data_IF_612480192652
#
_entry.id   IF_612480192652
#
_cell.length_a   1.000
_cell.length_b   1.000
_cell.length_c   1.000
_cell.angle_alpha   90.00
_cell.angle_beta   90.00
_cell.angle_gamma   90.00
#
_symmetry.space_group_name_H-M   'P 1'
#
loop_
_entity.id
_entity.type
_entity.pdbx_description
1 polymer ?
#
# COMPACT_ATOMS: atom_id res chain seq x y z
N UNK A 1 -23.78 -39.88 13.62
CA UNK A 1 -23.01 -40.89 14.38
C UNK A 1 -21.40 -40.33 13.57
N UNK A 2 -20.97 -39.93 14.85
CA UNK A 2 -19.82 -39.24 14.60
C UNK A 2 -18.73 -40.95 14.96
N UNK A 3 -17.92 -41.46 14.06
CA UNK A 3 -17.16 -42.33 13.92
C UNK A 3 -15.48 -41.71 14.54
N UNK A 4 -15.33 -41.97 16.09
CA UNK A 4 -14.16 -41.75 17.00
C UNK A 4 -13.38 -42.82 16.47
N UNK A 5 -11.91 -42.31 16.09
CA UNK A 5 -10.93 -43.09 15.74
C UNK A 5 -9.67 -42.65 17.10
N UNK A 6 -9.59 -44.03 17.81
CA UNK A 6 -8.74 -44.00 18.89
C UNK A 6 -7.33 -43.86 18.16
N UNK A 7 -6.82 -42.59 19.00
CA UNK A 7 -5.42 -41.87 19.01
C UNK A 7 -4.56 -43.60 19.64
N UNK A 8 -3.62 -43.42 18.59
CA UNK A 8 -2.40 -44.88 19.11
C UNK A 8 -1.52 -43.86 19.89
N UNK A 9 -1.03 -44.64 20.66
CA UNK A 9 0.17 -44.38 21.88
C UNK A 9 1.58 -43.90 20.88
N UNK A 10 2.29 -43.19 21.41
CA UNK A 10 3.63 -42.88 21.47
C UNK A 10 4.72 -44.32 20.91
N UNK A 11 4.74 -45.00 19.72
CA UNK A 11 6.20 -45.63 20.07
C UNK A 11 7.14 -44.89 20.33
N UNK A 12 7.83 -45.48 21.38
CA UNK A 12 8.68 -44.93 21.88
C UNK A 12 9.73 -46.55 21.47
N UNK A 13 10.38 -46.24 20.25
CA UNK A 13 11.70 -46.65 20.08
C UNK A 13 11.99 -46.13 18.55
N UNK A 14 12.39 -45.30 18.00
CA UNK A 14 13.37 -44.83 17.66
C UNK A 14 15.08 -44.77 18.06
N UNK A 15 15.85 -45.78 17.86
CA UNK A 15 16.92 -45.45 18.30
C UNK A 15 17.48 -44.76 16.75
N UNK A 16 17.87 -43.49 17.59
CA UNK A 16 18.60 -42.52 16.53
C UNK A 16 19.91 -43.01 16.33
N UNK A 17 20.64 -43.83 15.75
CA UNK A 17 22.21 -43.86 15.14
C UNK A 17 22.59 -42.44 15.35
N UNK A 18 23.84 -42.38 15.74
CA UNK A 18 24.31 -40.86 16.13
C UNK A 18 24.72 -40.08 14.93
N UNK A 19 23.87 -39.78 14.74
CA UNK A 19 24.54 -38.58 13.41
C UNK A 19 25.81 -37.66 14.04
N UNK A 20 27.02 -38.12 13.74
CA UNK A 20 27.72 -37.41 14.40
C UNK A 20 27.74 -36.02 12.89
N UNK A 21 27.34 -34.27 13.89
CA UNK A 21 27.37 -33.47 13.14
C UNK A 21 29.26 -33.51 13.07
N UNK A 22 29.99 -33.59 11.75
CA UNK A 22 31.27 -33.16 11.90
C UNK A 22 30.78 -31.74 11.38
N UNK A 23 30.93 -30.67 12.62
CA UNK A 23 30.74 -29.15 12.30
C UNK A 23 32.54 -29.24 11.36
N UNK A 24 32.20 -28.45 10.33
CA UNK A 24 33.58 -28.82 9.18
C UNK A 24 34.70 -27.63 10.10
N UNK A 25 35.85 -28.42 10.48
CA UNK A 25 36.87 -27.50 10.84
C UNK A 25 37.23 -26.22 9.68
N UNK A 26 36.37 -25.11 10.42
CA UNK A 26 36.97 -23.82 10.02
C UNK A 26 38.38 -23.84 10.34
N UNK A 27 39.49 -23.87 8.98
CA UNK A 27 40.68 -23.65 9.31
C UNK A 27 40.59 -22.31 9.08
N UNK A 28 40.82 -21.24 10.41
CA UNK A 28 41.42 -19.67 9.92
C UNK A 28 42.19 -20.06 9.68
N UNK A 29 42.72 -19.91 8.53
CA UNK A 29 43.60 -19.92 6.85
C UNK A 29 43.70 -17.74 7.38
N UNK A 30 43.50 -16.91 8.56
CA UNK A 30 43.28 -15.85 8.38
C UNK A 30 44.50 -14.85 8.94
N UNK A 31 45.73 -15.84 9.47
CA UNK A 31 46.65 -15.06 10.00
C UNK A 31 47.79 -16.21 9.24
N UNK A 32 48.51 -14.78 7.95
CA UNK A 32 50.60 -15.39 7.35
C UNK A 32 50.55 -14.55 8.18
N UNK A 33 51.91 -15.85 8.78
CA UNK A 33 52.72 -15.01 9.43
C UNK A 33 54.22 -14.99 8.25
N UNK A 34 54.69 -13.91 8.02
CA UNK A 34 55.98 -13.51 7.14
C UNK A 34 57.47 -14.06 7.91
N UNK A 35 58.13 -14.21 7.55
CA UNK A 35 59.39 -14.53 7.92
C UNK A 35 60.39 -13.55 8.56
N UNK A 36 59.73 -11.93 8.65
CA UNK A 36 59.90 -10.57 9.84
C UNK A 36 59.23 -10.47 11.06
N UNK A 37 57.94 -11.81 10.95
CA UNK A 37 57.41 -11.54 12.70
C UNK A 37 56.68 -10.89 12.69
N UNK A 38 55.96 -10.08 11.40
CA UNK A 38 54.62 -9.62 10.88
C UNK A 38 53.51 -10.04 10.88
N UNK A 39 52.11 -9.89 11.22
CA UNK A 39 51.38 -10.68 10.47
C UNK A 39 50.51 -10.04 9.80
N UNK A 40 50.02 -10.41 8.64
CA UNK A 40 49.24 -10.09 7.81
C UNK A 40 47.55 -10.41 8.06
N UNK A 41 47.05 -9.57 8.77
CA UNK A 41 45.85 -10.14 8.92
C UNK A 41 44.67 -9.50 7.81
N UNK A 42 44.25 -10.60 6.97
CA UNK A 42 43.21 -10.63 5.53
C UNK A 42 41.86 -10.40 6.27
N UNK A 43 41.64 -8.92 6.64
CA UNK A 43 40.26 -9.04 7.03
C UNK A 43 38.85 -9.10 6.53
N UNK A 44 39.23 -9.53 4.89
CA UNK A 44 38.04 -9.41 3.98
C UNK A 44 37.73 -11.09 4.09
N UNK A 45 36.06 -11.41 4.67
CA UNK A 45 36.23 -12.55 4.31
C UNK A 45 35.56 -12.69 2.96
N UNK A 46 36.18 -13.97 2.42
CA UNK A 46 36.02 -13.93 0.93
C UNK A 46 33.71 -14.14 0.77
N UNK A 47 34.05 -12.72 -0.05
CA UNK A 47 31.94 -12.60 0.27
C UNK A 47 31.32 -13.65 -1.10
N UNK A 48 32.25 -14.54 -1.12
CA UNK A 48 31.65 -15.58 -1.89
C UNK A 48 30.61 -16.98 -1.70
N UNK A 49 30.09 -16.66 -0.13
CA UNK A 49 29.32 -17.95 0.24
C UNK A 49 27.89 -17.16 0.62
N UNK A 50 27.41 -15.83 0.68
CA UNK A 50 26.55 -15.15 0.60
C UNK A 50 25.16 -15.85 -0.11
N UNK A 51 24.42 -16.68 0.93
CA UNK A 51 23.07 -17.41 0.29
C UNK A 51 22.26 -16.03 -0.87
N UNK A 52 21.94 -16.44 -1.79
CA UNK A 52 21.15 -15.72 -2.96
C UNK A 52 19.84 -14.56 -1.90
N UNK A 53 19.27 -16.11 -1.09
CA UNK A 53 17.94 -15.37 -0.76
C UNK A 53 17.96 -14.58 0.42
N UNK A 54 19.52 -14.16 1.19
CA UNK A 54 19.81 -14.15 2.69
C UNK A 54 19.40 -12.27 2.11
N UNK A 55 19.19 -11.78 3.45
CA UNK A 55 19.38 -10.17 3.84
C UNK A 55 20.78 -9.20 3.33
N UNK A 56 20.55 -9.27 2.28
CA UNK A 56 22.14 -8.67 2.19
C UNK A 56 22.36 -7.33 3.49
N UNK A 57 21.60 -6.47 4.02
CA UNK A 57 21.76 -5.68 4.98
C UNK A 57 22.82 -5.61 5.91
N UNK A 58 22.93 -7.65 6.35
CA UNK A 58 23.45 -7.62 7.27
C UNK A 58 24.97 -7.91 7.11
N UNK A 59 25.79 -7.80 6.30
CA UNK A 59 26.83 -7.69 5.40
C UNK A 59 27.71 -6.79 5.04
N UNK A 60 26.52 -5.57 5.13
CA UNK A 60 26.94 -3.88 4.48
C UNK A 60 27.43 -3.11 5.76
N UNK A 61 28.18 -2.38 6.28
CA UNK A 61 28.89 -1.47 6.96
C UNK A 61 27.47 -0.58 6.95
N UNK A 62 27.36 -0.10 8.80
CA UNK A 62 26.20 0.93 9.16
C UNK A 62 26.17 1.71 8.38
N UNK A 63 27.73 2.36 8.18
CA UNK A 63 27.82 3.82 7.82
C UNK A 63 27.39 3.59 5.87
N UNK A 64 27.62 2.71 5.29
CA UNK A 64 27.16 2.78 3.75
C UNK A 64 25.74 3.10 3.67
N UNK A 65 25.59 1.70 4.58
CA UNK A 65 23.84 1.40 4.44
C UNK A 65 22.90 2.79 5.23
N UNK A 66 23.35 3.58 5.82
CA UNK A 66 23.19 5.31 6.38
C UNK A 66 23.42 5.88 4.82
N UNK A 67 24.12 5.86 4.00
CA UNK A 67 24.54 6.99 2.86
C UNK A 67 23.85 6.42 2.01
N UNK A 68 23.10 5.22 1.94
CA UNK A 68 22.34 4.50 1.15
C UNK A 68 20.61 5.15 1.24
N UNK A 69 20.59 4.66 2.39
CA UNK A 69 19.40 4.98 3.29
C UNK A 69 18.91 6.92 3.29
N UNK A 70 19.89 7.57 3.05
CA UNK A 70 19.95 8.63 3.29
C UNK A 70 19.24 9.52 1.92
N UNK A 71 20.08 8.60 0.54
CA UNK A 71 19.86 9.14 -0.44
C UNK A 71 18.29 8.32 -1.52
N UNK A 72 17.84 7.36 -0.58
CA UNK A 72 17.05 6.38 -1.02
C UNK A 72 15.58 7.66 -0.43
N UNK A 73 15.71 8.06 1.06
CA UNK A 73 14.74 8.71 1.51
C UNK A 73 14.42 10.63 1.02
N UNK A 74 15.55 11.30 0.53
CA UNK A 74 15.42 12.08 -0.11
C UNK A 74 14.82 11.88 -1.76
N UNK A 75 14.90 10.73 -2.40
CA UNK A 75 14.19 10.16 -3.80
C UNK A 75 12.76 10.38 -3.67
N UNK A 76 12.65 9.76 -2.26
CA UNK A 76 11.01 8.98 -1.99
C UNK A 76 10.55 10.64 -1.45
N UNK A 77 10.94 11.49 -1.37
CA UNK A 77 10.38 13.07 -0.86
C UNK A 77 10.26 13.31 -1.87
N UNK A 78 11.45 12.90 -2.85
CA UNK A 78 11.57 14.09 -4.40
C UNK A 78 9.91 13.68 -4.94
N UNK A 79 9.79 12.00 -5.22
CA UNK A 79 8.65 11.44 -5.90
C UNK A 79 7.34 12.02 -5.17
N UNK A 80 7.17 12.04 -3.69
CA UNK A 80 6.19 12.25 -3.45
C UNK A 80 5.70 13.45 -3.57
N UNK A 81 6.42 14.60 -3.52
CA UNK A 81 6.29 16.08 -4.32
C UNK A 81 6.05 16.18 -5.80
N UNK A 82 6.87 15.27 -6.55
CA UNK A 82 6.60 15.16 -8.13
C UNK A 82 5.04 15.04 -8.67
N UNK A 83 4.23 14.96 -7.51
CA UNK A 83 2.85 14.21 -7.57
C UNK A 83 1.63 15.37 -6.65
N UNK A 84 1.92 15.82 -6.21
CA UNK A 84 1.20 17.12 -5.30
C UNK A 84 0.50 17.50 -6.13
N UNK A 85 0.17 17.95 -7.06
CA UNK A 85 -1.18 18.49 -7.71
C UNK A 85 -2.22 17.54 -8.00
N UNK A 86 -2.01 16.36 -8.44
CA UNK A 86 -2.54 15.26 -8.37
C UNK A 86 -3.19 15.11 -7.34
N UNK A 87 -2.56 14.91 -6.02
CA UNK A 87 -2.64 14.24 -4.68
C UNK A 87 -3.51 15.02 -4.13
N UNK A 88 -3.35 16.82 -4.08
CA UNK A 88 -4.62 17.53 -4.10
C UNK A 88 -5.48 17.50 -4.32
N UNK A 89 -5.46 17.59 -5.34
CA UNK A 89 -6.92 17.05 -6.89
C UNK A 89 -7.64 16.07 -5.43
N UNK A 90 -6.73 14.74 -5.53
CA UNK A 90 -7.85 13.83 -4.43
C UNK A 90 -8.04 14.13 -3.37
N UNK A 91 -7.57 14.55 -2.82
CA UNK A 91 -7.74 15.42 -1.06
C UNK A 91 -9.06 16.16 -1.10
N UNK A 92 -8.74 16.87 -2.24
CA UNK A 92 -9.79 17.95 -2.22
C UNK A 92 -11.39 17.26 -2.94
N UNK A 93 -11.03 16.12 -3.72
CA UNK A 93 -12.32 15.59 -4.21
C UNK A 93 -13.12 14.70 -3.47
N UNK A 94 -12.63 14.04 -2.09
CA UNK A 94 -12.81 13.38 -0.79
C UNK A 94 -13.86 13.91 -0.04
N UNK A 95 -13.88 15.54 0.20
CA UNK A 95 -15.21 16.33 0.76
C UNK A 95 -16.07 16.74 -0.39
N UNK A 96 -15.98 16.14 -1.80
CA UNK A 96 -17.45 16.07 -2.93
C UNK A 96 -18.17 14.83 -2.52
N UNK A 97 -17.11 13.80 -1.45
CA UNK A 97 -18.32 12.33 -1.96
C UNK A 97 -19.70 13.02 -0.81
N UNK A 98 -19.79 13.97 -0.24
CA UNK A 98 -20.92 13.83 0.65
C UNK A 98 -21.56 13.50 1.79
N UNK A 99 -20.81 12.27 2.42
CA UNK A 99 -20.75 11.50 3.39
C UNK A 99 -20.76 12.11 4.40
N UNK A 100 -20.86 13.61 5.01
CA UNK A 100 -20.60 14.17 6.39
C UNK A 100 -21.30 15.28 5.66
N UNK A 101 -22.51 15.48 6.60
CA UNK A 101 -23.48 17.17 6.57
C UNK A 101 -22.27 18.13 7.14
N UNK A 102 -21.99 19.14 6.40
CA UNK A 102 -21.42 20.70 6.95
C UNK A 102 -22.17 21.44 7.17
N UNK A 103 -22.04 21.52 8.95
CA UNK A 103 -22.37 23.07 9.38
C UNK A 103 -21.58 23.98 8.86
N UNK A 104 -22.39 24.94 8.66
CA UNK A 104 -22.02 26.03 7.86
C UNK A 104 -22.97 27.91 8.58
N UNK A 105 -21.72 28.54 8.74
CA UNK A 105 -22.37 29.64 9.38
C UNK A 105 -22.19 30.66 8.51
N UNK A 106 -21.91 30.86 7.47
CA UNK A 106 -21.94 32.06 5.93
C UNK A 106 -22.51 31.36 4.62
N UNK A 107 -23.71 31.93 4.55
CA UNK A 107 -23.61 33.29 4.70
C UNK A 107 -24.59 33.91 6.02
N UNK A 108 -24.92 33.34 6.69
CA UNK A 108 -25.61 33.40 8.26
C UNK A 108 -25.71 31.96 8.78
N UNK A 109 -25.76 32.00 10.16
CA UNK A 109 -25.89 30.91 11.15
C UNK A 109 -27.00 29.54 10.65
N UNK A 110 -27.02 28.89 10.48
CA UNK A 110 -27.77 27.64 10.31
C UNK A 110 -28.00 27.45 8.76
N UNK A 111 -27.20 28.07 7.87
CA UNK A 111 -27.10 28.00 6.13
C UNK A 111 -26.90 26.38 5.85
N UNK A 112 -27.51 25.83 5.02
CA UNK A 112 -27.43 24.65 4.54
C UNK A 112 -26.04 24.55 4.16
N UNK A 113 -25.73 23.04 5.08
CA UNK A 113 -24.69 22.15 4.52
C UNK A 113 -24.66 20.81 3.64
N UNK A 114 -25.93 20.90 2.91
CA UNK A 114 -25.80 19.79 1.82
C UNK A 114 -24.76 20.01 0.89
N UNK A 115 -24.86 18.25 0.43
CA UNK A 115 -23.51 18.06 -0.70
C UNK A 115 -24.40 17.29 -1.53
N UNK A 116 -24.57 17.71 -2.76
CA UNK A 116 -25.38 16.56 -3.57
C UNK A 116 -24.03 15.57 -3.87
N UNK A 117 -24.97 14.44 -3.95
CA UNK A 117 -24.06 13.03 -3.97
C UNK A 117 -24.18 12.84 -5.04
N UNK A 118 -23.59 13.42 -6.53
CA UNK A 118 -23.46 13.23 -7.81
C UNK A 118 -22.17 12.30 -8.10
N UNK A 119 -21.16 12.35 -7.25
CA UNK A 119 -19.77 12.21 -6.83
C UNK A 119 -19.59 10.34 -6.22
N UNK A 120 -20.76 10.24 -5.36
CA UNK A 120 -20.54 8.87 -4.58
C UNK A 120 -21.55 8.19 -5.06
N UNK A 121 -22.76 8.73 -5.55
CA UNK A 121 -23.78 7.71 -6.74
C UNK A 121 -22.88 6.86 -7.53
N UNK A 122 -21.86 8.08 -8.31
CA UNK A 122 -21.71 7.42 -9.72
C UNK A 122 -20.16 6.52 -9.54
N UNK A 123 -19.30 6.51 -8.26
CA UNK A 123 -18.54 5.55 -7.60
C UNK A 123 -19.12 4.11 -7.53
N UNK A 124 -20.47 4.28 -6.62
CA UNK A 124 -21.37 3.45 -6.19
C UNK A 124 -21.65 2.05 -6.77
N UNK A 125 -22.61 2.93 -8.35
CA UNK A 125 -22.63 2.17 -9.48
C UNK A 125 -21.51 1.88 -10.16
N UNK A 126 -20.75 2.37 -10.52
CA UNK A 126 -19.40 1.60 -11.01
C UNK A 126 -18.88 0.59 -10.11
N UNK A 127 -18.99 0.50 -8.95
CA UNK A 127 -18.07 -0.69 -8.02
C UNK A 127 -19.34 -1.42 -8.43
N UNK A 128 -20.63 -1.29 -8.19
CA UNK A 128 -21.54 -2.53 -8.17
C UNK A 128 -21.68 -3.68 -9.50
N UNK A 129 -21.65 -2.53 -10.41
CA UNK A 129 -21.72 -3.42 -12.05
C UNK A 129 -20.29 -3.78 -12.11
N UNK A 130 -19.14 -3.18 -12.15
CA UNK A 130 -18.05 -3.84 -12.00
C UNK A 130 -17.56 -5.12 -10.94
N UNK A 131 -17.77 -5.42 -9.98
CA UNK A 131 -18.04 -6.38 -9.20
C UNK A 131 -19.17 -7.33 -9.44
N UNK A 132 -20.07 -7.19 -9.76
CA UNK A 132 -20.46 -8.20 -10.68
C UNK A 132 -20.43 -9.06 -11.68
N UNK A 133 -19.81 -8.29 -12.71
CA UNK A 133 -19.05 -8.55 -13.96
C UNK A 133 -17.63 -9.38 -14.04
N UNK A 134 -16.48 -8.68 -12.71
CA UNK A 134 -15.34 -9.53 -12.42
C UNK A 134 -15.40 -10.80 -11.83
N UNK A 135 -16.66 -10.80 -10.66
CA UNK A 135 -16.65 -12.07 -10.10
C UNK A 135 -17.63 -12.68 -9.92
N UNK A 136 -18.18 -13.19 -11.41
CA UNK A 136 -19.11 -13.92 -11.30
C UNK A 136 -18.99 -15.26 -10.66
N UNK A 137 -20.44 -15.68 -9.98
CA UNK A 137 -20.69 -17.00 -8.65
C UNK A 137 -19.87 -18.27 -9.75
N UNK A 138 -19.47 -18.25 -10.91
CA UNK A 138 -18.77 -19.55 -11.09
C UNK A 138 -17.11 -19.44 -10.79
N UNK A 139 -16.69 -18.33 -11.00
CA UNK A 139 -15.01 -17.76 -10.38
C UNK A 139 -15.15 -17.16 -11.89
N UNK A 140 -13.64 -16.21 -11.77
CA UNK A 140 -13.17 -15.16 -12.46
C UNK A 140 -12.58 -15.76 -13.54
N UNK A 141 -11.62 -17.18 -13.29
CA UNK A 141 -11.04 -17.82 -14.24
C UNK A 141 -11.72 -18.54 -15.31
N UNK A 142 -11.49 -18.36 -16.29
CA UNK A 142 -12.03 -18.86 -17.84
C UNK A 142 -10.36 -19.03 -18.46
N UNK A 143 -10.13 -21.12 -19.25
CA UNK A 143 -9.09 -21.31 -19.58
C UNK A 143 -9.62 -21.55 -21.35
N UNK A 144 -8.51 -21.37 -22.18
CA UNK A 144 -9.08 -21.32 -23.14
C UNK A 144 -7.78 -22.43 -24.13
N UNK A 145 -7.86 -23.06 -24.85
CA UNK A 145 -7.17 -23.89 -25.48
C UNK A 145 -6.37 -23.22 -26.41
N UNK A 146 -5.26 -23.30 -26.61
CA UNK A 146 -4.46 -22.61 -27.98
C UNK A 146 -4.19 -23.93 -28.79
N UNK A 147 -4.14 -23.82 -29.84
CA UNK A 147 -4.09 -24.90 -30.82
C UNK A 147 -5.17 -25.60 -31.38
N UNK A 148 -5.12 -27.43 -31.39
CA UNK A 148 -5.76 -27.92 -31.54
C UNK A 148 -6.06 -28.64 -30.63
N UNK A 149 -7.60 -28.84 -29.88
CA UNK A 149 -8.45 -28.88 -29.01
C UNK A 149 -8.48 -30.58 -29.05
N UNK A 150 -7.92 -31.20 -27.96
CA UNK A 150 -7.91 -32.56 -27.60
C UNK A 150 -8.61 -32.89 -26.59
N UNK A 151 -9.32 -33.92 -26.46
CA UNK A 151 -10.23 -34.19 -25.31
C UNK A 151 -9.13 -34.56 -23.50
N UNK A 152 -7.79 -34.97 -24.22
CA UNK A 152 -7.12 -34.93 -22.71
C UNK A 152 -6.85 -33.84 -22.41
N UNK A 153 -6.83 -32.04 -23.45
CA UNK A 153 -6.23 -30.77 -22.87
C UNK A 153 -7.37 -30.28 -22.63
N UNK A 154 -8.75 -31.15 -22.83
CA UNK A 154 -9.92 -30.50 -22.63
C UNK A 154 -9.98 -30.21 -20.80
N UNK A 155 -10.11 -31.75 -20.56
CA UNK A 155 -9.63 -32.08 -19.14
C UNK A 155 -8.94 -31.54 -18.34
N UNK A 156 -7.67 -31.17 -18.81
CA UNK A 156 -6.91 -30.35 -18.03
C UNK A 156 -7.02 -28.85 -18.06
N UNK A 157 -7.42 -28.22 -19.00
CA UNK A 157 -7.62 -27.00 -18.87
C UNK A 157 -9.42 -26.78 -18.18
N UNK A 158 -9.88 -27.56 -17.53
CA UNK A 158 -10.94 -27.90 -16.79
C UNK A 158 -10.41 -27.95 -15.24
N UNK A 159 -9.29 -28.82 -14.89
CA UNK A 159 -8.90 -29.02 -13.13
C UNK A 159 -8.11 -27.37 -13.50
N UNK A 160 -7.36 -27.06 -14.33
CA UNK A 160 -6.59 -25.80 -14.59
C UNK A 160 -7.62 -24.61 -13.79
N UNK A 161 -8.93 -24.20 -14.79
CA UNK A 161 -9.94 -23.89 -14.16
C UNK A 161 -10.31 -23.40 -13.28
N UNK A 162 -10.85 -24.58 -12.55
CA UNK A 162 -11.50 -25.29 -11.20
C UNK A 162 -10.25 -24.96 -9.98
N UNK A 163 -9.34 -25.48 -10.38
CA UNK A 163 -7.91 -25.30 -9.31
C UNK A 163 -7.96 -23.53 -9.63
N UNK A 164 -7.75 -22.79 -10.34
CA UNK A 164 -7.43 -21.33 -10.18
C UNK A 164 -8.35 -20.76 -9.47
N UNK A 165 -10.20 -20.75 -9.55
CA UNK A 165 -11.16 -20.93 -9.53
C UNK A 165 -10.89 -21.05 -8.04
N UNK A 166 -11.02 -22.09 -7.64
CA UNK A 166 -10.55 -22.49 -5.73
C UNK A 166 -9.64 -21.77 -4.91
N UNK A 167 -8.14 -21.12 -5.73
CA UNK A 167 -7.30 -20.45 -5.25
C UNK A 167 -8.25 -19.10 -4.92
N UNK A 168 -8.15 -18.73 -5.65
CA UNK A 168 -8.75 -17.34 -5.87
C UNK A 168 -10.23 -17.20 -4.94
N UNK A 169 -11.62 -18.06 -4.83
CA UNK A 169 -12.31 -17.74 -4.21
C UNK A 169 -12.40 -18.14 -2.89
N UNK A 170 -11.42 -19.06 -2.57
CA UNK A 170 -11.39 -19.90 -1.38
C UNK A 170 -10.39 -19.88 -0.44
N UNK A 171 -9.21 -19.90 -1.44
CA UNK A 171 -8.29 -19.88 -0.18
C UNK A 171 -7.53 -18.46 0.16
N UNK A 172 -7.49 -17.87 -1.02
CA UNK A 172 -7.15 -16.02 -0.83
C UNK A 172 -8.94 -15.48 -0.54
N UNK A 173 -8.46 -15.77 0.86
CA UNK A 173 -9.39 -15.25 1.60
C UNK A 173 -9.76 -13.57 1.41
N UNK A 174 -8.93 -12.94 1.59
CA UNK A 174 -8.39 -11.60 1.00
C UNK A 174 -9.01 -10.92 -0.08
N UNK A 175 -9.24 -11.98 -1.31
CA UNK A 175 -9.20 -11.43 -2.86
C UNK A 175 -10.52 -10.65 -2.65
N UNK A 176 -11.40 -10.89 -2.47
CA UNK A 176 -12.53 -10.94 -2.24
C UNK A 176 -13.13 -9.31 -2.06
N UNK A 177 -13.05 -8.87 -0.75
CA UNK A 177 -13.08 -8.00 0.04
C UNK A 177 -12.42 -6.39 -0.46
N UNK A 178 -10.97 -6.95 -0.78
CA UNK A 178 -10.00 -6.40 -1.06
C UNK A 178 -10.18 -5.34 -2.52
N UNK A 179 -10.49 -6.56 -3.22
CA UNK A 179 -11.20 -6.20 -4.78
C UNK A 179 -12.64 -5.32 -4.73
N UNK A 180 -13.45 -5.85 -4.01
CA UNK A 180 -14.84 -5.32 -3.86
C UNK A 180 -13.96 -3.60 -3.09
N UNK A 181 -13.20 -3.36 -1.82
CA UNK A 181 -12.49 -1.85 -1.68
C UNK A 181 -11.88 -1.29 -3.11
N UNK A 182 -10.92 -1.91 -3.79
CA UNK A 182 -10.60 -1.45 -5.01
C UNK A 182 -11.36 -0.57 -6.27
N UNK A 183 -12.09 -1.22 -6.34
CA UNK A 183 -13.40 -0.87 -7.30
C UNK A 183 -14.25 0.09 -6.45
N UNK A 184 -14.40 0.48 -5.69
CA UNK A 184 -14.81 2.05 -5.19
C UNK A 184 -13.68 2.78 -5.00
N UNK A 185 -12.16 2.55 -4.79
CA UNK A 185 -11.54 3.46 -5.01
C UNK A 185 -10.71 3.50 -6.49
N UNK A 186 -10.76 2.95 -7.51
CA UNK A 186 -10.33 2.83 -8.56
C UNK A 186 -10.96 3.87 -9.81
N UNK A 187 -12.13 3.94 -9.63
CA UNK A 187 -13.10 5.09 -10.41
C UNK A 187 -12.96 6.62 -9.29
N UNK A 188 -12.52 6.32 -8.24
CA UNK A 188 -13.00 7.69 -7.63
C UNK A 188 -11.74 8.40 -7.97
N UNK A 189 -10.48 7.26 -7.51
CA UNK A 189 -9.32 8.26 -7.73
C UNK A 189 -8.71 8.41 -8.83
N UNK A 190 -9.12 7.55 -9.65
CA UNK A 190 -8.54 6.97 -11.35
C UNK A 190 -7.53 5.85 -11.32
N UNK A 191 -6.20 5.96 -9.93
CA UNK A 191 -5.64 4.89 -9.58
C UNK A 191 -5.70 4.24 -8.75
N UNK A 192 -5.05 2.81 -8.96
CA UNK A 192 -5.13 1.77 -7.78
C UNK A 192 -4.17 0.59 -8.14
N UNK A 193 -3.63 0.03 -7.16
CA UNK A 193 -2.63 -1.30 -7.15
C UNK A 193 -2.94 -2.26 -6.26
N UNK A 194 -2.51 -3.14 -6.80
CA UNK A 194 -2.36 -4.45 -6.10
C UNK A 194 -0.87 -5.38 -6.09
N UNK A 195 -0.22 -5.53 -5.07
CA UNK A 195 0.48 -6.10 -4.55
C UNK A 195 0.06 -7.75 -4.42
N UNK A 196 1.33 -8.53 -5.28
CA UNK A 196 0.99 -10.01 -5.72
C UNK A 196 2.05 -10.56 -5.57
N UNK A 197 2.15 -11.36 -4.37
CA UNK A 197 3.21 -11.79 -3.32
C UNK A 197 2.39 -13.18 -3.10
N UNK A 198 3.85 -14.38 -3.19
CA UNK A 198 3.67 -15.90 -2.22
C UNK A 198 3.98 -15.08 -0.87
N UNK A 199 3.51 -15.64 0.22
CA UNK A 199 4.01 -15.48 1.62
C UNK A 199 3.93 -16.42 2.02
N UNK A 200 5.41 -16.94 2.28
CA UNK A 200 6.19 -18.19 2.99
C UNK A 200 5.45 -18.14 4.68
N UNK A 201 4.90 -17.51 5.29
CA UNK A 201 4.09 -17.87 6.69
C UNK A 201 2.87 -18.04 6.48
N UNK A 202 2.13 -17.77 5.44
CA UNK A 202 0.55 -18.47 5.36
C UNK A 202 0.95 -19.84 4.07
N UNK A 203 2.13 -19.84 3.65
CA UNK A 203 2.34 -20.95 2.52
C UNK A 203 1.45 -20.48 1.22
N UNK A 204 1.13 -19.55 0.75
CA UNK A 204 0.29 -19.56 -0.66
C UNK A 204 0.32 -17.94 -0.85
N UNK A 205 -0.18 -18.04 -2.25
CA UNK A 205 -0.46 -16.23 -2.62
C UNK A 205 -1.22 -15.64 -1.75
N UNK A 206 -1.14 -14.66 -2.13
CA UNK A 206 -1.71 -13.52 -1.40
C UNK A 206 -1.84 -11.82 -2.18
N UNK A 207 -3.08 -11.20 -2.61
CA UNK A 207 -3.39 -10.45 -3.35
C UNK A 207 -4.11 -9.38 -2.57
N UNK A 208 -3.20 -8.21 -2.12
CA UNK A 208 -3.49 -6.94 -1.54
C UNK A 208 -3.64 -6.04 -2.50
N UNK A 209 -4.49 -5.03 -2.00
CA UNK A 209 -5.23 -3.94 -2.20
C UNK A 209 -4.18 -2.13 -2.02
N UNK A 210 -3.34 -2.22 -2.70
CA UNK A 210 -2.73 -0.79 -2.22
C UNK A 210 -2.93 0.19 -3.04
N UNK A 211 -3.70 1.58 -2.04
CA UNK A 211 -4.30 2.83 -2.48
C UNK A 211 -3.25 3.69 -2.84
N UNK A 212 -3.43 4.23 -3.86
CA UNK A 212 -2.29 5.33 -4.43
C UNK A 212 -2.18 6.10 -3.63
N UNK A 213 -1.91 6.03 -2.28
CA UNK A 213 -1.41 7.29 -1.81
C UNK A 213 -0.53 6.63 -0.96
N UNK A 214 -0.48 5.44 -0.69
CA UNK A 214 1.01 4.32 0.02
C UNK A 214 1.44 3.94 -1.36
N UNK A 215 1.30 3.66 -2.71
CA UNK A 215 2.52 3.44 -3.86
C UNK A 215 2.42 4.83 -4.53
N UNK A 216 4.11 5.06 -3.92
CA UNK A 216 4.91 6.28 -4.74
C UNK A 216 5.72 6.02 -5.69
N UNK A 217 5.49 6.75 -6.64
CA UNK A 217 6.33 6.30 -8.23
C UNK A 217 6.76 7.64 -8.94
N UNK A 218 7.51 7.81 -9.21
CA UNK A 218 8.06 9.46 -9.94
C UNK A 218 7.01 9.59 -10.67
N UNK A 219 6.07 10.71 -11.09
CA UNK A 219 5.13 11.39 -11.61
C UNK A 219 5.20 11.39 -13.56
N UNK A 220 6.40 11.26 -13.59
CA UNK A 220 7.10 11.14 -15.08
C UNK A 220 7.50 9.84 -15.63
N UNK A 221 7.00 9.00 -14.47
CA UNK A 221 7.12 7.17 -15.06
C UNK A 221 6.31 6.86 -15.91
N UNK A 222 6.04 6.04 -16.68
CA UNK A 222 5.16 5.71 -17.82
C UNK A 222 4.84 4.29 -17.26
N UNK A 223 5.30 3.78 -16.83
CA UNK A 223 4.45 2.33 -16.27
C UNK A 223 5.62 1.76 -15.18
N UNK A 224 5.04 0.91 -14.44
CA UNK A 224 5.77 0.10 -13.34
C UNK A 224 7.13 -0.57 -13.79
N UNK A 225 7.13 -1.23 -14.72
CA UNK A 225 8.50 -1.89 -15.26
C UNK A 225 9.48 -0.59 -15.30
N UNK A 226 8.90 0.55 -16.05
CA UNK A 226 10.12 1.21 -16.68
C UNK A 226 10.60 2.34 -15.57
N UNK A 227 9.29 2.51 -14.61
CA UNK A 227 10.19 3.40 -13.35
C UNK A 227 11.17 3.28 -12.81
N UNK A 228 11.64 4.14 -12.44
CA UNK A 228 13.40 3.84 -11.42
C UNK A 228 12.99 3.71 -10.28
N UNK A 229 11.89 3.87 -9.63
CA UNK A 229 11.64 3.68 -8.52
C UNK A 229 10.31 3.14 -8.10
N UNK A 230 10.13 1.85 -7.28
CA UNK A 230 8.92 1.96 -6.90
C UNK A 230 8.31 1.91 -5.25
N UNK A 231 8.08 2.79 -4.75
CA UNK A 231 8.38 3.24 -3.19
C UNK A 231 6.40 2.87 -2.75
N UNK A 232 6.67 1.27 -1.35
CA UNK A 232 5.33 1.33 -0.97
C UNK A 232 5.08 1.42 0.06
N UNK A 233 4.66 2.49 1.14
CA UNK A 233 4.68 2.70 2.28
C UNK A 233 3.82 1.81 3.26
N UNK A 234 4.34 1.22 3.92
CA UNK A 234 3.84 0.03 5.17
C UNK A 234 4.02 0.74 6.35
N UNK A 235 2.57 0.42 6.97
CA UNK A 235 2.51 0.95 8.19
C UNK A 235 2.30 -0.19 9.51
N UNK A 236 2.93 -0.29 10.23
CA UNK A 236 3.60 -1.96 10.91
C UNK A 236 3.59 -1.71 12.17
N UNK A 237 2.82 -2.70 12.76
CA UNK A 237 2.80 -2.56 14.60
C UNK A 237 4.19 -2.71 15.27
N UNK A 238 5.06 -2.90 16.58
CA UNK A 238 6.07 -3.36 16.71
C UNK A 238 6.30 -5.25 16.62
N UNK A 239 5.27 -6.07 17.11
CA UNK A 239 5.06 -7.58 17.03
C UNK A 239 5.01 -7.53 15.72
N UNK A 240 4.80 -6.92 14.32
CA UNK A 240 4.75 -7.40 13.17
C UNK A 240 6.31 -7.49 12.79
N UNK A 241 6.89 -6.22 13.13
CA UNK A 241 8.33 -5.38 12.78
C UNK A 241 8.97 -6.88 13.85
N UNK A 242 9.05 -7.25 15.53
CA UNK A 242 9.41 -7.75 15.78
C UNK A 242 9.28 -8.96 15.48
N UNK A 243 8.45 -9.94 14.85
CA UNK A 243 8.32 -11.33 14.27
C UNK A 243 9.14 -11.24 12.90
N UNK A 244 9.11 -10.16 12.06
CA UNK A 244 10.12 -10.32 10.77
C UNK A 244 11.22 -10.51 11.28
N UNK A 245 11.82 -9.70 12.38
CA UNK A 245 13.42 -9.64 13.38
C UNK A 245 13.67 -10.95 13.54
N UNK A 246 12.91 -11.83 14.25
CA UNK A 246 12.90 -13.11 14.62
C UNK A 246 13.00 -14.26 13.39
N UNK A 247 12.24 -13.83 12.53
CA UNK A 247 12.06 -14.79 11.36
C UNK A 247 13.68 -14.98 10.52
N UNK A 248 14.24 -13.76 10.89
CA UNK A 248 15.41 -13.01 9.87
C UNK A 248 15.38 -12.50 8.56
N UNK A 249 13.98 -11.91 8.77
CA UNK A 249 13.34 -10.99 7.08
C UNK A 249 14.04 -9.99 7.69
N UNK A 250 14.44 -9.62 8.96
CA UNK A 250 14.17 -8.06 9.06
C UNK A 250 15.91 -8.02 10.29
N UNK A 251 16.73 -7.13 9.70
CA UNK A 251 17.72 -6.90 10.71
C UNK A 251 17.48 -6.86 12.58
N UNK A 252 18.08 -7.32 13.49
CA UNK A 252 17.38 -7.06 14.93
C UNK A 252 18.38 -5.77 15.24
N UNK A 253 17.85 -5.05 14.49
CA UNK A 253 17.93 -3.00 15.28
C UNK A 253 16.92 -2.69 16.03
N UNK A 254 17.40 -1.81 16.79
CA UNK A 254 16.15 -0.91 17.43
C UNK A 254 16.25 0.08 16.53
N UNK A 255 14.97 0.43 16.21
CA UNK A 255 13.90 1.43 15.45
C UNK A 255 12.92 2.09 16.62
N UNK A 256 12.56 3.52 16.14
CA UNK A 256 12.11 4.33 16.59
C UNK A 256 10.20 4.44 16.20
N UNK A 257 9.50 4.60 16.91
CA UNK A 257 7.88 4.66 16.44
C UNK A 257 7.71 5.79 15.90
N UNK A 258 7.40 5.59 14.14
CA UNK A 258 6.93 7.18 13.85
C UNK A 258 5.92 6.61 12.79
N UNK A 259 4.75 7.59 13.15
CA UNK A 259 3.49 7.28 12.35
C UNK A 259 3.52 9.50 12.07
N UNK A 260 3.45 9.80 10.43
CA UNK A 260 2.20 10.84 10.36
C UNK A 260 1.59 10.56 9.10
N UNK A 261 0.50 11.22 10.16
CA UNK A 261 -0.64 11.28 9.32
C UNK A 261 -0.81 11.88 7.71
N UNK A 262 -1.19 10.82 6.71
CA UNK A 262 -1.08 11.98 5.33
C UNK A 262 -2.29 12.66 5.38
N UNK A 263 -1.91 13.70 4.64
CA UNK A 263 -3.08 14.81 4.05
C UNK A 263 -4.77 14.00 3.49
N UNK A 264 -4.16 12.94 3.02
CA UNK A 264 -5.06 12.07 3.02
C UNK A 264 -6.15 11.37 3.66
N UNK A 265 -5.06 11.14 4.65
CA UNK A 265 -5.90 9.78 5.85
C UNK A 265 -6.39 11.21 6.58
N UNK A 266 -5.83 12.02 6.70
CA UNK A 266 -6.64 13.15 7.52
C UNK A 266 -8.10 13.62 7.14
N UNK A 267 -8.31 14.35 5.73
CA UNK A 267 -9.21 14.20 5.09
C UNK A 267 -10.67 12.77 5.42
N UNK A 268 -9.67 11.49 4.78
CA UNK A 268 -10.62 10.45 5.03
C UNK A 268 -11.25 10.39 6.56
N UNK A 269 -10.13 10.65 7.83
CA UNK A 269 -10.43 10.84 9.32
C UNK A 269 -11.51 11.86 9.56
N UNK A 270 -11.70 13.07 9.05
CA UNK A 270 -12.80 14.18 9.16
C UNK A 270 -13.84 13.57 8.01
N UNK A 271 -13.61 12.70 7.40
CA UNK A 271 -15.10 12.48 6.62
C UNK A 271 -15.86 11.56 7.22
N UNK A 272 -15.11 10.53 8.37
CA UNK A 272 -15.50 9.42 9.37
C UNK A 272 -16.02 9.78 10.82
N UNK A 273 -15.54 11.17 10.62
CA UNK A 273 -15.43 11.61 11.81
C UNK A 273 -14.57 10.84 13.19
N UNK A 274 -13.92 10.37 12.56
CA UNK A 274 -12.85 9.49 13.97
C UNK A 274 -11.74 10.72 13.80
N UNK A 275 -11.76 11.00 15.02
CA UNK A 275 -10.39 11.88 15.70
C UNK A 275 -9.31 10.74 15.73
N UNK A 276 -8.12 10.93 15.48
CA UNK A 276 -6.23 10.73 15.90
C UNK A 276 -6.34 10.76 17.16
N UNK A 277 -6.66 10.59 18.30
CA UNK A 277 -6.35 10.91 19.44
C UNK A 277 -5.85 10.04 20.61
N UNK A 278 -5.22 8.58 19.43
CA UNK A 278 -4.78 7.94 20.19
C UNK A 278 -4.07 6.78 19.26
N UNK A 279 -2.75 7.48 18.30
CA UNK A 279 -1.86 6.81 17.89
C UNK A 279 -1.31 6.74 18.85
N UNK A 280 -1.07 5.17 19.33
CA UNK A 280 -0.34 4.94 20.57
C UNK A 280 1.40 5.39 19.40
N UNK A 281 2.08 5.54 20.23
CA UNK A 281 3.60 5.77 20.15
C UNK A 281 3.84 4.26 19.28
N UNK A 282 2.98 3.41 19.14
CA UNK A 282 4.05 1.77 18.73
C UNK A 282 3.68 2.17 17.01
N UNK A 283 3.13 2.66 16.31
CA UNK A 283 3.11 2.32 14.60
C UNK A 283 4.08 2.76 14.43
N UNK A 284 5.18 2.05 13.48
CA UNK A 284 5.93 2.58 12.79
C UNK A 284 5.57 2.44 11.20
N UNK A 285 6.83 3.21 10.08
CA UNK A 285 6.13 3.35 8.74
C UNK A 285 7.45 2.91 8.64
N UNK A 286 7.78 2.23 7.16
CA UNK A 286 8.69 1.57 6.78
C UNK A 286 8.63 1.94 5.27
N UNK A 287 9.73 2.10 4.73
CA UNK A 287 9.40 2.65 3.17
C UNK A 287 9.92 1.04 2.67
N UNK A 288 9.20 0.68 1.76
CA UNK A 288 9.43 -1.06 0.41
C UNK A 288 9.88 -0.40 -0.27
N UNK A 289 11.55 -0.02 -0.98
CA UNK A 289 11.29 0.46 -2.04
C UNK A 289 12.39 -0.88 -2.82
N UNK A 290 11.50 -0.70 -4.23
CA UNK A 290 12.39 -1.15 -5.59
C UNK A 290 12.52 -0.31 -6.11
N UNK A 291 14.04 -0.48 -6.51
CA UNK A 291 15.00 0.05 -7.35
C UNK A 291 16.06 -0.46 -7.59
N UNK A 292 16.85 0.23 -8.42
CA UNK A 292 18.33 -0.66 -8.97
C UNK A 292 19.00 0.20 -8.35
N UNK A 293 20.07 -0.57 -7.74
CA UNK A 293 21.01 -0.01 -7.42
C UNK A 293 22.45 -0.09 -7.27
N UNK A 294 23.64 0.16 -7.33
CA UNK A 294 25.29 -0.44 -7.23
C UNK A 294 25.22 -0.15 -5.14
N UNK A 295 25.16 -1.60 -4.89
CA UNK A 295 25.75 -2.34 -3.56
C UNK A 295 27.28 -2.70 -3.43
N UNK A 296 27.98 -1.75 -1.87
CA UNK A 296 28.70 -1.94 -1.99
C UNK A 296 28.94 -3.49 -1.82
N UNK A 297 30.50 -4.08 -2.02
CA UNK A 297 30.36 -5.30 -1.81
C UNK A 297 29.60 -6.39 -2.86
N UNK A 298 28.69 -5.75 -3.55
CA UNK A 298 28.20 -7.16 -4.25
C UNK A 298 27.82 -6.27 -5.73
N UNK A 299 28.70 -5.44 -5.72
CA UNK A 299 28.98 -5.11 -7.78
C UNK A 299 29.10 -5.74 -8.12
N UNK A 300 27.99 -5.30 -9.63
CA UNK A 300 28.16 -5.98 -10.76
C UNK A 300 29.59 -5.50 -11.64
N UNK A 301 30.32 -6.94 -12.11
CA UNK A 301 31.53 -6.57 -12.98
C UNK A 301 31.62 -6.09 -14.33
N UNK A 302 30.12 -5.54 -15.00
CA UNK A 302 30.05 -5.09 -15.63
C UNK A 302 29.49 -3.60 -15.34
N UNK A 303 30.16 -3.14 -13.95
CA UNK A 303 28.80 -1.71 -13.51
C UNK A 303 27.57 -1.64 -14.05
N UNK A 304 26.80 -1.95 -13.76
CA UNK A 304 25.57 -2.42 -13.78
C UNK A 304 24.89 -2.27 -12.68
N UNK A 305 23.59 -1.47 -12.51
CA UNK A 305 23.01 -1.34 -11.01
C UNK A 305 22.07 -2.75 -11.32
N UNK A 306 22.04 -3.40 -10.08
CA UNK A 306 21.50 -4.82 -9.84
C UNK A 306 19.79 -4.13 -9.62
N UNK A 307 18.72 -4.62 -9.43
CA UNK A 307 17.54 -4.48 -8.68
C UNK A 307 17.12 -5.51 -7.52
N UNK A 308 17.30 -4.79 -6.27
CA UNK A 308 16.83 -4.59 -5.14
C UNK A 308 15.83 -4.15 -4.29
N UNK A 309 15.06 -5.32 -3.04
CA UNK A 309 14.29 -4.56 -2.88
C UNK A 309 14.86 -3.99 -1.75
N UNK A 310 14.83 -2.86 -1.07
CA UNK A 310 14.84 -2.57 0.57
C UNK A 310 14.31 -1.88 1.13
N UNK A 311 14.16 -2.33 2.52
CA UNK A 311 12.86 -1.78 3.23
C UNK A 311 13.97 -0.52 4.57
N UNK A 312 13.28 0.44 4.49
CA UNK A 312 13.97 1.38 5.59
C UNK A 312 12.94 2.11 6.37
N UNK A 313 13.13 2.18 7.89
CA UNK A 313 12.73 2.96 9.06
C UNK A 313 12.56 4.46 8.29
N UNK A 314 11.09 5.02 8.07
CA UNK A 314 11.73 6.24 7.84
C UNK A 314 11.55 7.35 8.99
N UNK A 315 11.40 6.48 10.26
CA UNK A 315 11.62 7.80 11.62
C UNK A 315 13.13 7.67 11.93
N UNK A 316 13.43 6.43 12.21
CA UNK A 316 15.43 6.50 11.75
C UNK A 316 15.93 6.05 11.02
N UNK A 317 15.69 6.72 9.50
CA UNK A 317 16.63 6.06 8.96
C UNK A 317 17.45 4.60 8.22
N UNK A 318 16.82 3.69 9.20
CA UNK A 318 17.50 2.66 9.05
C UNK A 318 17.72 1.31 8.60
N UNK A 319 18.44 1.08 7.79
CA UNK A 319 18.24 0.08 6.57
C UNK A 319 17.92 -1.30 7.34
N UNK A 320 16.09 -2.04 7.07
CA UNK A 320 16.17 -3.48 7.54
C UNK A 320 15.96 -4.27 6.95
N UNK A 321 16.10 -4.30 5.22
CA UNK A 321 16.29 -4.97 4.76
C UNK A 321 16.63 -5.03 3.55
N UNK A 322 17.96 -5.97 2.69
CA UNK A 322 18.30 -5.75 1.28
C UNK A 322 18.05 -6.98 0.40
N UNK A 323 16.96 -7.22 -0.31
CA UNK A 323 16.85 -8.51 -0.89
C UNK A 323 17.20 -8.04 -2.58
N UNK A 324 17.33 -8.83 -3.20
CA UNK A 324 17.67 -9.33 -5.11
C UNK A 324 16.16 -9.24 -5.29
N UNK A 325 15.81 -8.43 -6.35
CA UNK A 325 14.88 -8.69 -7.09
C UNK A 325 14.78 -9.12 -8.26
N UNK A 326 15.86 -10.00 -8.40
CA UNK A 326 15.61 -11.08 -10.07
C UNK A 326 15.85 -12.51 -9.68
N UNK A 327 16.08 -12.85 -10.44
CA UNK A 327 15.99 -14.56 -10.92
C UNK A 327 17.29 -14.75 -11.01
N UNK A 328 17.94 -15.91 -9.90
CA UNK A 328 19.40 -16.63 -9.47
C UNK A 328 20.02 -16.57 -11.22
N UNK A 329 19.46 -17.49 -12.17
CA UNK A 329 19.65 -17.96 -12.89
C UNK A 329 19.35 -16.95 -14.35
N UNK A 330 18.80 -15.70 -14.08
CA UNK A 330 18.78 -14.86 -15.37
C UNK A 330 19.63 -13.92 -15.20
N UNK A 331 20.43 -14.17 -16.75
CA UNK A 331 21.73 -13.15 -16.81
C UNK A 331 21.65 -11.93 -17.64
N UNK A 332 20.51 -11.65 -17.41
CA UNK A 332 19.91 -9.86 -17.45
C UNK A 332 19.43 -9.49 -16.53
N UNK A 333 19.41 -9.73 -15.17
CA UNK A 333 18.76 -9.36 -14.16
C UNK A 333 17.31 -8.34 -13.70
N UNK A 334 16.63 -9.38 -14.62
CA UNK A 334 15.28 -8.58 -15.14
C UNK A 334 14.37 -8.85 -14.29
N UNK A 335 13.65 -6.95 -13.41
CA UNK A 335 13.12 -6.93 -12.06
C UNK A 335 11.90 -7.62 -11.95
N UNK A 336 11.64 -8.61 -11.03
CA UNK A 336 10.46 -9.51 -10.58
C UNK A 336 9.03 -8.26 -10.35
N UNK A 337 8.09 -8.21 -11.21
CA UNK A 337 7.30 -7.68 -10.61
C UNK A 337 6.16 -7.91 -10.03
N UNK A 338 5.93 -7.29 -8.66
CA UNK A 338 4.82 -7.60 -7.69
C UNK A 338 3.63 -6.58 -7.68
N UNK A 339 3.88 -5.61 -8.52
CA UNK A 339 2.85 -4.53 -8.51
C UNK A 339 1.67 -4.53 -9.81
N UNK A 340 0.78 -4.34 -9.92
CA UNK A 340 -0.04 -4.15 -10.77
C UNK A 340 -0.80 -2.94 -10.83
N UNK A 341 -0.66 -2.27 -11.77
CA UNK A 341 -1.55 -1.17 -11.74
C UNK A 341 -2.88 -1.00 -12.63
N UNK A 342 -3.94 -0.63 -12.13
CA UNK A 342 -5.06 -0.29 -12.21
C UNK A 342 -5.22 1.36 -12.62
N UNK A 343 -5.84 1.42 -14.23
CA UNK A 343 -6.39 2.93 -14.20
C UNK A 343 -7.74 2.87 -14.48
N UNK A 344 -8.43 4.06 -13.98
CA UNK A 344 -9.77 4.17 -14.55
C UNK A 344 -9.77 4.80 -15.93
N UNK A 345 -8.79 5.80 -16.62
CA UNK A 345 -8.48 6.32 -17.27
C UNK A 345 -7.11 6.89 -17.28
N UNK A 346 -6.47 6.36 -18.33
CA UNK A 346 -5.03 7.49 -18.94
C UNK A 346 -4.71 8.71 -18.31
N UNK A 347 -4.30 8.77 -17.47
CA UNK A 347 -3.71 10.24 -16.85
C UNK A 347 -2.78 10.63 -18.21
N UNK A 348 -1.90 11.82 -17.91
CA UNK A 348 -0.80 12.76 -18.64
C UNK A 348 0.43 12.13 -17.92
N UNK A 349 0.62 11.71 -16.67
CA UNK A 349 1.83 10.96 -16.32
C UNK A 349 1.66 9.55 -15.74
N UNK A 350 1.88 8.79 -15.12
CA UNK A 350 1.94 7.78 -14.48
C UNK A 350 0.59 7.52 -13.66
N UNK A 351 -0.26 8.50 -13.00
CA UNK A 351 -1.40 8.48 -12.22
C UNK A 351 -2.18 8.55 -13.24
N UNK A 352 -3.89 7.80 -13.15
CA UNK A 352 -4.79 7.58 -13.81
C UNK A 352 -5.75 9.09 -13.47
N UNK A 353 -6.71 9.37 -14.47
CA UNK A 353 -7.89 10.16 -14.08
C UNK A 353 -8.91 9.58 -13.40
N UNK A 354 -9.43 9.42 -12.36
CA UNK A 354 -10.64 9.32 -11.84
C UNK A 354 -11.83 10.04 -11.80
N UNK A 355 -13.56 9.87 -11.56
CA UNK A 355 -14.32 10.68 -11.68
C UNK A 355 -14.12 12.26 -10.51
N UNK A 356 -13.14 12.17 -9.67
CA UNK A 356 -13.00 13.31 -9.23
C UNK A 356 -12.16 14.50 -9.94
N UNK A 357 -11.93 13.94 -10.59
CA UNK A 357 -11.09 15.41 -11.94
C UNK A 357 -12.00 15.46 -12.84
N UNK A 358 -12.77 14.14 -12.86
CA UNK A 358 -14.25 14.17 -14.45
C UNK A 358 -15.10 15.38 -13.84
N UNK A 359 -15.90 14.89 -12.49
CA UNK A 359 -17.31 15.25 -12.17
C UNK A 359 -16.92 16.32 -11.32
N UNK A 360 -16.12 16.59 -10.57
CA UNK A 360 -15.59 17.38 -9.24
C UNK A 360 -15.89 18.89 -9.35
N UNK A 361 -15.87 19.67 -10.78
CA UNK A 361 -16.02 20.84 -10.91
C UNK A 361 -18.16 21.02 -11.21
N UNK A 362 -18.34 20.07 -11.69
CA UNK A 362 -19.83 19.56 -11.59
C UNK A 362 -20.30 18.99 -10.22
N UNK A 363 -19.81 18.14 -9.59
CA UNK A 363 -20.63 18.40 -8.18
C UNK A 363 -20.42 19.23 -7.31
N UNK A 364 -19.52 19.67 -7.36
CA UNK A 364 -19.15 21.39 -6.32
C UNK A 364 -20.36 22.84 -6.99
N UNK A 365 -20.73 22.55 -8.36
CA UNK A 365 -21.55 23.37 -9.07
C UNK A 365 -23.05 22.53 -8.12
N UNK A 366 -22.98 21.90 -8.45
CA UNK A 366 -24.45 21.22 -8.10
C UNK A 366 -24.48 21.75 -6.74
N UNK A 367 -23.58 21.00 -6.33
CA UNK A 367 -23.48 21.67 -4.30
C UNK A 367 -23.95 22.55 -4.05
N UNK A 368 -23.31 23.70 -4.56
CA UNK A 368 -23.55 25.35 -4.46
C UNK A 368 -24.88 25.70 -4.76
N UNK A 369 -25.31 25.23 -6.33
CA UNK A 369 -26.65 25.59 -6.94
C UNK A 369 -27.84 24.92 -5.23
N UNK A 370 -28.06 23.76 -4.76
CA UNK A 370 -28.74 23.27 -3.85
C UNK A 370 -28.64 24.19 -3.17
N UNK A 371 -27.25 24.59 -2.18
CA UNK A 371 -27.66 24.86 -1.15
C UNK A 371 -27.66 26.53 -1.43
N UNK A 372 -27.66 26.92 -2.29
CA UNK A 372 -28.59 28.56 -2.30
C UNK A 372 -30.02 28.30 -2.53
N UNK A 373 -30.41 27.67 -3.14
CA UNK A 373 -31.78 27.14 -3.41
C UNK A 373 -32.39 27.33 -1.81
N UNK A 374 -31.75 26.14 -1.20
CA UNK A 374 -32.28 25.73 0.04
C UNK A 374 -32.43 26.98 1.13
N UNK A 375 -31.02 27.93 0.96
CA UNK A 375 -30.68 29.46 1.62
C UNK A 375 -32.01 30.56 1.13
N UNK A 376 -31.94 30.17 0.08
CA UNK A 376 -32.89 31.33 -0.32
C UNK A 376 -34.46 31.15 0.24
N UNK A 377 -34.87 29.76 0.37
CA UNK A 377 -36.23 29.19 0.58
C UNK A 377 -36.32 29.17 2.49
N UNK A 378 -34.89 29.50 2.56
CA UNK A 378 -35.34 29.44 4.44
C UNK A 378 -35.25 30.86 4.63
N UNK A 379 -34.63 31.52 3.83
CA UNK A 379 -34.38 33.35 3.84
C UNK A 379 -35.88 33.80 3.58
N UNK A 380 -36.49 33.16 2.57
CA UNK A 380 -37.62 33.49 2.10
C UNK A 380 -39.13 33.12 3.20
N UNK A 381 -39.13 32.03 3.86
CA UNK A 381 -40.05 31.66 4.94
C UNK A 381 -39.40 32.67 6.49
N UNK A 382 -38.88 33.05 6.41
CA UNK A 382 -38.26 33.95 7.57
C UNK A 382 -38.95 34.99 7.63
N UNK A 383 -40.08 35.40 8.65
CA UNK A 383 -40.66 36.37 8.84
C UNK A 383 -39.70 37.49 8.91
N UNK A 384 -39.70 38.44 7.92
CA UNK A 384 -38.65 39.63 8.37
C UNK A 384 -39.89 40.83 7.80
N UNK A 385 -39.29 42.05 8.86
CA UNK A 385 -40.36 43.10 8.55
C UNK A 385 -38.91 44.50 8.96
N UNK A 386 -39.86 45.46 8.68
CA UNK A 386 -39.10 47.27 9.27
C UNK A 386 -40.04 47.60 10.64
N UNK A 387 -39.60 47.64 11.58
CA UNK A 387 -39.40 48.01 12.56
C UNK A 387 -39.67 49.81 12.46
N UNK A 388 -40.66 50.64 12.98
CA UNK A 388 -40.27 51.67 13.12
C UNK A 388 -39.68 52.05 14.02
N UNK A 389 -39.13 53.01 13.86
CA UNK A 389 -37.90 53.67 15.14
C UNK A 389 -38.77 54.35 15.91
N UNK A 390 -38.06 53.76 17.43
CA UNK A 390 -38.90 53.80 18.51
C UNK A 390 -40.16 52.81 19.11
N UNK A 391 -40.38 51.86 18.45
CA UNK A 391 -41.05 50.62 19.07
C UNK A 391 -40.28 49.51 19.71
N UNK A 392 -40.22 49.33 21.48
CA UNK A 392 -39.33 48.57 21.73
C UNK A 392 -40.01 47.27 21.62
N UNK A 393 -39.46 46.35 21.36
CA UNK A 393 -39.35 45.08 20.85
C UNK A 393 -38.60 44.14 22.32
N UNK A 394 -39.43 42.92 22.79
CA UNK A 394 -38.40 42.37 23.99
C UNK A 394 -37.47 41.55 22.99
N UNK A 395 -36.07 41.79 23.28
CA UNK A 395 -35.48 40.89 23.20
C UNK A 395 -35.00 41.40 21.21
N UNK A 396 -34.59 42.44 21.57
CA UNK A 396 -34.61 43.21 20.12
C UNK A 396 -33.18 43.24 19.65
N UNK A 397 -32.33 42.99 20.36
CA UNK A 397 -30.92 42.78 19.92
C UNK A 397 -30.42 40.72 19.36
N UNK A 398 -31.42 40.29 19.65
CA UNK A 398 -31.26 38.63 19.42
C UNK A 398 -31.71 38.20 17.87
N UNK A 399 -30.70 37.67 16.68
CA UNK A 399 -30.80 36.96 15.47
C UNK A 399 -32.01 36.33 15.67
N UNK A 400 -33.26 36.61 15.30
CA UNK A 400 -34.43 35.27 14.66
C UNK A 400 -33.97 34.29 14.32
N UNK A 401 -34.23 33.55 14.97
CA UNK A 401 -33.61 31.81 13.99
C UNK A 401 -34.78 31.65 12.99
N UNK A 402 -34.25 30.50 12.06
CA UNK A 402 -35.86 30.02 11.13
C UNK A 402 -36.60 28.89 12.69
N UNK A 403 -38.05 29.40 11.87
CA UNK A 403 -38.96 29.01 12.73
C UNK A 403 -39.11 29.98 14.47
N UNK A 404 -38.33 31.02 14.63
CA UNK A 404 -39.03 31.92 15.94
C UNK A 404 -39.58 32.93 15.17
N UNK A 405 -41.05 33.18 15.77
CA UNK A 405 -41.80 34.32 15.86
C UNK A 405 -42.54 35.32 16.20
#
# INVERSE_FOLDING_TARGET
>A
MAVERPIGEPNTDIEIEGVTIETPDMEVEAIEMQEDGSAIVNPEPEMTDVQFDSNLAEYIEDDELGKISSTLIDDYKNDKTSRDDWYDAYRKGLDLLGFKYQERTQPFQGASGVTHPLLSESVTQFQAQAYKELLPSGGPVRTQIIGTPDTEKEQQAERVRDFMNYQIMHVMEEFDPELDQMLFYLPLTGSTFKKIYFDGTLGRAVSKFIPADDLIVPYLSTDLLSAERVTHVLRRTENEIKKMQVIGMYRDIDIQPFYEDSRIQEAKNRIEGTQNTNYNNDNYTLLEMHCDLDLPGFENQDGIKLPYIITIDEGSGKVLSIYRNYAEDDAFYKKKQYFVHYKFLPGLGFYGFGLIHMLGGLSRTATSALRQLIDAGTLSNLPAGFKARGLRVKDDDTPLQPGEF
#
